data_IF_325669500365
#
_entry.id   IF_325669500365
#
_cell.length_a   1.000
_cell.length_b   1.000
_cell.length_c   1.000
_cell.angle_alpha   90.00
_cell.angle_beta   90.00
_cell.angle_gamma   90.00
#
_symmetry.space_group_name_H-M   'P 1'
#
loop_
_entity.id
_entity.type
_entity.pdbx_description
1 polymer ?
#
# COMPACT_ATOMS: atom_id res chain seq x y z
N UNK A 1 32.41 4.33 -24.41
CA UNK A 1 32.24 4.35 -26.37
C UNK A 1 30.70 3.76 -26.42
N UNK A 2 29.76 4.91 -26.44
CA UNK A 2 28.04 4.62 -26.87
C UNK A 2 28.22 4.63 -28.17
N UNK A 3 27.82 4.01 -29.10
CA UNK A 3 27.09 3.97 -30.68
C UNK A 3 26.30 4.25 -30.82
N UNK A 4 25.85 5.76 -31.18
CA UNK A 4 24.89 6.26 -31.21
C UNK A 4 24.13 5.80 -32.38
N UNK A 5 22.70 5.66 -32.68
CA UNK A 5 22.38 6.10 -33.82
C UNK A 5 20.33 5.23 -33.06
N UNK A 6 19.73 6.27 -33.25
CA UNK A 6 17.94 6.10 -33.21
C UNK A 6 18.03 6.11 -34.86
N UNK A 7 16.87 4.53 -34.55
CA UNK A 7 15.82 4.88 -35.97
C UNK A 7 14.25 5.47 -35.32
N UNK A 8 13.94 6.32 -36.13
CA UNK A 8 12.76 6.99 -36.34
C UNK A 8 11.45 5.70 -36.55
N UNK A 9 10.52 6.72 -35.76
CA UNK A 9 8.96 6.27 -35.91
C UNK A 9 8.25 5.22 -34.88
N UNK A 10 7.20 5.47 -34.58
CA UNK A 10 6.08 4.69 -34.30
C UNK A 10 6.07 3.55 -33.68
N UNK A 11 7.36 3.49 -32.23
CA UNK A 11 7.15 1.88 -31.22
C UNK A 11 7.74 3.28 -29.70
N UNK A 12 7.49 4.58 -29.89
CA UNK A 12 8.21 5.00 -29.04
C UNK A 12 7.47 4.83 -27.72
N UNK A 13 6.33 5.30 -27.47
CA UNK A 13 5.42 5.18 -26.44
C UNK A 13 5.43 4.12 -25.17
N UNK A 14 5.45 2.73 -26.03
CA UNK A 14 5.61 1.75 -25.32
C UNK A 14 6.55 1.00 -25.13
N UNK A 15 7.92 1.31 -25.48
CA UNK A 15 9.51 1.19 -24.87
C UNK A 15 9.92 1.67 -23.86
N UNK A 16 9.30 3.55 -23.49
CA UNK A 16 9.76 4.13 -22.61
C UNK A 16 9.03 4.57 -21.59
N UNK A 17 7.27 3.41 -21.92
CA UNK A 17 6.39 2.56 -20.92
C UNK A 17 7.06 1.88 -20.14
N UNK A 18 7.99 0.78 -21.13
CA UNK A 18 8.23 -0.40 -20.19
C UNK A 18 9.17 -0.17 -19.58
N UNK A 19 10.30 0.54 -19.99
CA UNK A 19 11.68 1.14 -19.08
C UNK A 19 11.18 1.64 -17.81
N UNK A 20 9.89 2.72 -17.53
CA UNK A 20 9.54 3.30 -16.60
C UNK A 20 8.75 2.21 -15.68
N UNK A 21 8.07 1.56 -15.89
CA UNK A 21 7.96 0.63 -15.16
C UNK A 21 8.83 -1.09 -14.46
N UNK A 22 9.64 -1.11 -15.20
CA UNK A 22 10.55 -2.00 -15.24
C UNK A 22 11.67 -0.94 -14.23
N UNK A 23 11.86 0.63 -14.27
CA UNK A 23 12.63 1.06 -13.13
C UNK A 23 12.09 1.47 -11.64
N UNK A 24 10.28 1.46 -12.00
CA UNK A 24 9.85 1.61 -10.81
C UNK A 24 9.80 0.52 -9.71
N UNK A 25 9.32 -0.52 -10.73
CA UNK A 25 9.27 -1.75 -10.29
C UNK A 25 11.07 -2.50 -9.40
N UNK A 26 12.30 -1.64 -10.28
CA UNK A 26 13.51 -1.94 -9.71
C UNK A 26 13.93 -1.05 -8.60
N UNK A 27 13.64 0.20 -8.76
CA UNK A 27 13.48 1.34 -7.40
C UNK A 27 12.84 0.31 -6.11
N UNK A 28 11.54 0.18 -6.57
CA UNK A 28 10.74 -0.66 -5.33
C UNK A 28 11.37 -1.90 -4.72
N UNK A 29 12.00 -2.41 -5.79
CA UNK A 29 12.70 -3.75 -4.95
C UNK A 29 13.94 -3.49 -4.38
N UNK A 30 14.26 -2.43 -4.46
CA UNK A 30 15.85 -2.62 -3.82
C UNK A 30 16.50 -1.23 -2.63
N UNK A 31 15.23 -0.05 -2.93
CA UNK A 31 15.43 1.17 -1.75
C UNK A 31 15.14 1.06 -0.53
N UNK A 32 15.62 1.83 0.24
CA UNK A 32 15.21 1.93 1.52
C UNK A 32 14.08 3.49 1.26
N UNK A 33 13.03 3.28 1.45
CA UNK A 33 11.96 4.39 1.13
C UNK A 33 12.66 5.88 1.43
N UNK A 34 13.20 6.84 0.31
CA UNK A 34 13.28 8.24 0.77
C UNK A 34 12.14 9.04 0.82
N UNK A 35 11.02 8.82 1.72
CA UNK A 35 10.20 9.64 2.58
C UNK A 35 10.48 10.16 3.41
N UNK A 36 9.81 11.38 3.63
CA UNK A 36 10.31 11.72 4.89
C UNK A 36 8.95 11.86 5.66
N UNK A 37 8.17 10.99 6.96
CA UNK A 37 6.86 11.11 7.12
C UNK A 37 6.30 12.22 7.77
N UNK A 38 7.61 13.47 7.82
CA UNK A 38 7.28 14.59 7.92
C UNK A 38 6.11 14.99 6.59
N UNK A 39 6.57 14.75 5.83
CA UNK A 39 5.34 15.16 4.50
C UNK A 39 4.57 14.91 4.43
N UNK A 40 3.41 15.43 4.21
CA UNK A 40 2.20 15.17 3.36
C UNK A 40 2.13 13.77 2.57
N UNK A 41 1.19 13.04 2.81
CA UNK A 41 1.19 12.35 1.85
C UNK A 41 0.79 12.39 0.16
N UNK A 42 1.32 12.24 -0.41
CA UNK A 42 1.11 12.76 -1.84
C UNK A 42 -0.31 12.62 -2.33
N UNK A 43 -1.27 13.22 -1.57
CA UNK A 43 -2.46 12.63 -2.19
C UNK A 43 -3.18 13.27 -3.65
N UNK A 44 -3.27 12.65 -4.18
CA UNK A 44 -3.79 12.48 -5.47
C UNK A 44 -4.54 13.76 -5.82
N UNK A 45 -5.11 15.03 -7.00
CA UNK A 45 -5.73 15.91 -6.98
C UNK A 45 -5.66 16.04 -8.32
N UNK A 46 -6.27 17.07 -8.66
CA UNK A 46 -6.46 17.66 -10.01
C UNK A 46 -6.71 16.52 -11.06
N UNK A 47 -6.53 16.52 -12.33
CA UNK A 47 -7.01 15.34 -13.50
C UNK A 47 -6.86 13.99 -12.77
N UNK A 48 -5.83 14.02 -12.27
CA UNK A 48 -6.23 12.27 -11.55
C UNK A 48 -7.32 12.11 -10.52
N UNK A 49 -7.72 13.16 -9.98
CA UNK A 49 -9.03 12.80 -8.80
C UNK A 49 -10.24 13.10 -9.93
N UNK A 50 -9.87 14.15 -10.87
CA UNK A 50 -11.68 14.71 -11.48
C UNK A 50 -11.45 12.66 -12.71
N UNK A 51 -10.72 11.90 -12.87
CA UNK A 51 -10.67 11.08 -13.61
C UNK A 51 -11.08 9.96 -12.58
N UNK A 52 -11.09 9.98 -11.53
CA UNK A 52 -11.52 8.82 -10.72
C UNK A 52 -12.83 8.61 -10.41
N UNK A 53 -13.51 7.60 -10.50
CA UNK A 53 -14.44 7.06 -10.02
C UNK A 53 -14.85 7.64 -8.47
N UNK A 54 -14.58 7.23 -7.31
CA UNK A 54 -14.49 7.49 -6.40
C UNK A 54 -14.38 8.81 -5.68
N UNK A 55 -13.70 9.70 -6.27
CA UNK A 55 -13.04 11.34 -6.59
C UNK A 55 -14.36 12.06 -5.34
N UNK A 56 -15.72 11.73 -5.51
CA UNK A 56 -16.55 11.90 -4.45
C UNK A 56 -16.19 11.98 -2.83
N UNK A 57 -16.08 10.49 -2.77
CA UNK A 57 -16.14 9.65 -1.43
C UNK A 57 -14.36 10.46 -0.91
N UNK A 58 -13.61 10.32 -2.02
CA UNK A 58 -12.08 10.52 -1.52
C UNK A 58 -11.99 12.23 -1.02
N UNK A 59 -12.46 13.12 -2.02
CA UNK A 59 -12.83 14.37 -1.17
C UNK A 59 -13.26 14.60 0.41
N UNK A 60 -14.96 13.71 0.14
CA UNK A 60 -15.09 13.91 1.68
C UNK A 60 -14.13 13.32 2.67
N UNK A 61 -13.00 12.40 2.35
CA UNK A 61 -12.34 11.71 3.42
C UNK A 61 -10.87 12.86 3.33
N UNK A 62 -10.50 13.44 2.02
CA UNK A 62 -9.49 14.17 2.51
C UNK A 62 -10.21 15.68 3.69
N UNK A 63 -11.39 16.15 3.71
CA UNK A 63 -12.12 17.06 4.22
C UNK A 63 -11.96 16.39 5.80
N UNK A 64 -12.57 15.04 6.07
CA UNK A 64 -12.03 14.55 7.36
C UNK A 64 -11.17 14.58 7.71
N UNK A 65 -10.37 13.92 7.32
CA UNK A 65 -8.87 13.90 7.58
C UNK A 65 -8.16 15.01 8.01
N UNK A 66 -8.34 16.45 7.37
CA UNK A 66 -7.89 17.73 7.46
C UNK A 66 -8.61 18.06 8.91
N UNK A 67 -10.24 17.90 9.47
CA UNK A 67 -11.21 18.38 9.93
C UNK A 67 -10.73 17.60 11.29
N UNK A 68 -10.03 15.92 11.54
CA UNK A 68 -10.15 15.59 12.79
C UNK A 68 -8.43 15.69 12.57
N UNK A 69 -8.00 16.01 12.13
CA UNK A 69 -5.99 16.52 12.82
C UNK A 69 -5.70 14.39 12.36
N UNK A 70 -6.36 13.91 11.33
CA UNK A 70 -5.86 12.78 11.49
C UNK A 70 -3.96 12.36 11.23
N UNK A 71 -3.15 13.31 10.76
CA UNK A 71 -1.86 13.41 10.15
C UNK A 71 -1.32 13.61 11.58
N UNK A 72 -1.50 14.76 12.17
CA UNK A 72 -1.40 15.59 13.80
C UNK A 72 -1.22 14.06 14.45
N UNK A 73 -2.51 13.42 14.70
CA UNK A 73 -2.52 12.67 15.61
C UNK A 73 -1.53 11.36 15.15
N UNK A 74 -1.55 10.97 13.77
CA UNK A 74 0.21 9.96 13.68
C UNK A 74 1.28 10.07 13.76
N UNK A 75 1.08 11.05 13.77
CA UNK A 75 2.59 11.91 14.30
C UNK A 75 2.58 11.81 15.77
N UNK A 76 1.71 12.57 15.95
CA UNK A 76 2.03 12.80 18.01
C UNK A 76 2.06 10.97 18.54
N UNK A 77 1.22 10.19 17.74
CA UNK A 77 1.47 8.52 17.88
C UNK A 77 3.16 7.98 17.95
N UNK A 78 3.48 8.32 16.76
CA UNK A 78 4.66 8.40 16.95
C UNK A 78 5.60 8.45 18.45
N UNK A 79 5.27 9.74 19.14
CA UNK A 79 5.99 10.07 20.08
C UNK A 79 5.49 9.15 21.49
N UNK A 80 4.07 8.87 21.32
CA UNK A 80 3.85 8.28 22.66
C UNK A 80 3.66 6.53 22.82
N UNK A 81 3.45 5.60 21.30
CA UNK A 81 3.58 4.45 21.25
C UNK A 81 4.48 3.99 20.52
N UNK A 82 5.01 2.58 20.71
CA UNK A 82 6.05 2.14 20.17
C UNK A 82 5.77 1.56 18.65
N UNK A 83 4.84 1.83 18.12
CA UNK A 83 4.27 1.92 17.01
C UNK A 83 4.48 3.04 15.59
N UNK A 84 6.02 2.49 14.71
CA UNK A 84 5.83 3.79 13.53
C UNK A 84 5.11 3.34 12.70
N UNK A 85 3.61 3.57 13.24
CA UNK A 85 2.91 3.46 11.86
C UNK A 85 2.37 4.25 10.79
N UNK A 86 2.81 5.70 10.93
CA UNK A 86 2.62 6.26 9.97
C UNK A 86 3.62 5.91 8.66
N UNK A 87 4.91 5.88 9.37
CA UNK A 87 5.94 5.92 8.43
C UNK A 87 5.71 4.43 7.57
N UNK A 88 4.76 3.20 8.14
CA UNK A 88 4.30 2.38 7.41
C UNK A 88 3.43 2.74 6.11
N UNK A 89 2.37 3.54 7.24
CA UNK A 89 1.26 4.00 6.07
C UNK A 89 1.74 4.58 5.08
N UNK A 90 2.61 5.70 5.13
CA UNK A 90 2.99 6.46 3.94
C UNK A 90 3.81 5.97 3.36
N UNK A 91 4.76 4.45 3.60
CA UNK A 91 5.32 3.59 2.89
C UNK A 91 4.01 2.84 1.76
N UNK A 92 3.43 2.24 2.71
CA UNK A 92 2.20 1.30 1.88
C UNK A 92 1.29 2.34 0.37
N UNK A 93 0.93 3.50 1.18
CA UNK A 93 0.33 4.60 0.45
C UNK A 93 1.15 4.67 -1.12
N UNK A 94 2.44 5.42 -0.72
CA UNK A 94 3.79 5.29 -1.58
C UNK A 94 3.60 4.74 -2.59
N UNK A 95 3.87 2.99 -2.31
CA UNK A 95 4.12 2.21 -3.16
C UNK A 95 2.17 1.65 -3.96
N UNK A 96 1.37 1.67 -3.67
CA UNK A 96 0.30 1.38 -3.84
C UNK A 96 -0.57 2.39 -4.89
N UNK A 97 0.08 3.95 -4.44
CA UNK A 97 -0.30 4.95 -5.51
C UNK A 97 0.52 4.75 -7.09
N UNK A 98 1.71 4.59 -6.69
CA UNK A 98 2.71 4.87 -7.68
C UNK A 98 2.22 3.68 -8.53
N UNK A 99 2.16 2.57 -8.50
CA UNK A 99 1.60 1.06 -9.24
C UNK A 99 0.51 1.46 -9.60
N UNK A 100 -0.70 2.01 -8.73
CA UNK A 100 -1.73 2.31 -9.39
C UNK A 100 -1.94 2.90 -10.20
N UNK A 101 -1.24 4.03 -10.65
CA UNK A 101 -0.56 5.63 -11.42
C UNK A 101 -0.07 4.53 -13.44
N UNK A 102 0.79 3.69 -12.38
CA UNK A 102 1.48 2.43 -13.71
C UNK A 102 0.71 1.59 -14.43
N UNK A 103 -0.45 0.70 -13.68
CA UNK A 103 -1.28 0.07 -14.09
C UNK A 103 -2.49 0.66 -15.02
N UNK A 104 -2.94 1.32 -14.54
CA UNK A 104 -3.68 2.70 -15.26
C UNK A 104 -3.21 3.13 -16.40
N UNK A 105 -1.77 4.03 -16.96
CA UNK A 105 -1.24 4.40 -18.09
C UNK A 105 -0.96 2.70 -18.92
N UNK A 106 -1.05 1.76 -18.34
CA UNK A 106 -1.13 0.57 -18.88
C UNK A 106 -2.52 -0.04 -19.17
N UNK A 107 -3.51 0.77 -19.35
CA UNK A 107 -4.89 0.75 -19.60
C UNK A 107 -5.90 -0.42 -18.81
N UNK A 108 -5.30 -0.96 -17.36
CA UNK A 108 -6.02 -1.45 -16.65
C UNK A 108 -6.91 -0.23 -15.60
N UNK A 109 -8.35 -0.57 -15.43
CA UNK A 109 -8.87 0.17 -14.86
C UNK A 109 -8.69 0.26 -13.80
N UNK A 110 -8.23 1.26 -12.70
CA UNK A 110 -7.78 1.27 -11.51
C UNK A 110 -8.29 2.78 -11.36
N UNK A 111 -9.27 2.60 -10.14
CA UNK A 111 -10.18 3.94 -9.68
C UNK A 111 -8.72 4.72 -8.44
N UNK A 112 -7.66 5.26 -8.44
CA UNK A 112 -6.97 6.24 -7.89
C UNK A 112 -7.11 6.36 -6.49
N UNK A 113 -8.55 7.15 -6.39
CA UNK A 113 -8.89 7.70 -5.25
C UNK A 113 -9.89 6.43 -4.09
N UNK A 114 -9.68 5.34 -4.75
CA UNK A 114 -10.19 4.24 -3.86
C UNK A 114 -8.43 4.04 -3.45
N UNK A 115 -7.36 4.00 -4.39
CA UNK A 115 -6.20 3.01 -3.83
C UNK A 115 -5.40 4.39 -2.87
N UNK A 116 -5.70 5.44 -3.32
CA UNK A 116 -4.73 6.68 -2.15
C UNK A 116 -6.20 6.51 -1.16
N UNK A 117 -6.78 6.42 -0.96
CA UNK A 117 -8.10 6.62 0.23
C UNK A 117 -7.91 5.50 1.29
N UNK A 118 -7.87 4.81 0.34
CA UNK A 118 -7.61 3.17 1.07
C UNK A 118 -6.34 3.24 1.77
N UNK A 119 -5.12 2.91 1.25
CA UNK A 119 -3.89 2.93 1.47
C UNK A 119 -3.70 4.20 2.73
N UNK A 120 -4.44 5.22 2.42
CA UNK A 120 -3.78 6.02 3.62
C UNK A 120 -4.33 5.82 5.08
N UNK A 121 -5.70 5.12 4.96
CA UNK A 121 -6.20 5.16 5.80
C UNK A 121 -6.47 3.57 6.17
N UNK A 122 -5.61 2.60 5.91
CA UNK A 122 -5.69 0.47 6.15
C UNK A 122 -5.36 0.67 7.69
N UNK A 123 -4.39 1.09 8.17
CA UNK A 123 -4.30 1.00 9.83
C UNK A 123 -4.99 2.10 10.34
N UNK A 124 -5.24 3.24 10.44
CA UNK A 124 -5.82 4.17 10.97
C UNK A 124 -6.58 3.06 12.45
N UNK A 125 -7.04 2.31 12.34
CA UNK A 125 -7.14 1.94 13.40
C UNK A 125 -6.71 1.42 14.49
N UNK A 126 -4.81 1.33 14.16
CA UNK A 126 -4.38 0.93 15.47
C UNK A 126 -3.83 2.16 16.04
N UNK A 127 -4.48 3.29 15.80
CA UNK A 127 -4.87 4.57 17.25
C UNK A 127 -5.79 4.35 17.50
N UNK A 128 -6.97 3.57 17.37
CA UNK A 128 -7.87 3.04 17.95
C UNK A 128 -8.05 2.05 19.11
N UNK A 129 -6.77 1.65 19.73
CA UNK A 129 -6.82 0.48 20.05
C UNK A 129 -5.88 0.60 21.67
N UNK A 130 -6.92 0.60 22.19
CA UNK A 130 -6.60 0.65 23.80
C UNK A 130 -5.43 -0.25 24.43
N UNK A 131 -4.70 0.23 25.45
CA UNK A 131 -3.55 -0.32 26.14
C UNK A 131 -4.05 -1.61 26.49
N UNK A 132 -3.15 -2.95 26.31
CA UNK A 132 -3.62 -4.24 26.57
C UNK A 132 -4.70 -4.77 25.35
N UNK A 133 -4.87 -4.46 24.55
CA UNK A 133 -5.61 -4.68 23.27
C UNK A 133 -5.04 -5.38 22.44
N UNK A 134 -5.38 -6.30 21.86
CA UNK A 134 -4.80 -7.35 20.68
C UNK A 134 -5.01 -6.54 19.42
N UNK A 135 -3.97 -5.30 19.61
CA UNK A 135 -3.76 -4.48 18.29
C UNK A 135 -3.69 -5.40 16.85
N UNK A 136 -2.95 -6.92 16.64
CA UNK A 136 -2.79 -7.37 15.45
C UNK A 136 -4.36 -7.91 15.05
N UNK A 137 -5.44 -7.70 15.33
CA UNK A 137 -6.73 -8.33 15.23
C UNK A 137 -7.82 -7.30 15.90
N UNK A 138 -7.66 -6.19 16.38
CA UNK A 138 -8.55 -5.17 16.56
C UNK A 138 -8.43 -4.02 15.85
N UNK A 139 -7.41 -3.61 14.70
CA UNK A 139 -6.88 -2.57 14.46
C UNK A 139 -7.81 -2.64 13.78
N UNK A 140 -7.95 -3.92 12.59
CA UNK A 140 -9.18 -3.75 11.64
C UNK A 140 -10.53 -3.65 11.57
N UNK A 141 -10.88 -3.78 12.90
CA UNK A 141 -12.26 -3.72 13.38
C UNK A 141 -12.82 -2.12 13.88
N UNK A 142 -11.60 -1.70 14.15
CA UNK A 142 -11.67 0.26 14.54
C UNK A 142 -10.85 0.71 12.78
N UNK A 143 -10.72 0.41 11.92
CA UNK A 143 -10.46 0.47 10.84
C UNK A 143 -11.80 0.70 10.33
N UNK A 144 -12.82 -0.22 9.88
CA UNK A 144 -14.01 -0.70 9.51
C UNK A 144 -14.51 0.62 9.91
N UNK A 145 -14.69 0.52 11.52
CA UNK A 145 -15.59 1.15 12.33
C UNK A 145 -15.12 3.17 12.12
N UNK A 146 -14.31 3.20 11.87
CA UNK A 146 -13.61 4.76 11.43
C UNK A 146 -14.62 5.10 10.10
N UNK A 147 -14.02 4.10 9.01
CA UNK A 147 -15.03 4.37 7.86
C UNK A 147 -16.67 3.95 7.75
N UNK A 148 -17.42 3.26 8.69
CA UNK A 148 -18.30 2.88 8.44
C UNK A 148 -19.34 4.41 8.88
N UNK A 149 -18.48 4.54 10.30
CA UNK A 149 -19.25 5.70 11.17
C UNK A 149 -19.18 7.61 9.79
N UNK A 150 -18.31 7.03 8.98
CA UNK A 150 -18.13 8.61 8.08
C UNK A 150 -18.78 7.99 6.76
N UNK A 151 -19.84 7.14 7.07
CA UNK A 151 -19.76 6.87 5.29
C UNK A 151 -18.78 6.51 4.01
N UNK A 152 -17.77 6.42 4.61
CA UNK A 152 -16.69 5.99 3.37
C UNK A 152 -16.13 4.79 3.08
N UNK A 153 -17.57 3.90 2.81
CA UNK A 153 -17.77 2.54 2.97
C UNK A 153 -17.00 1.54 2.02
N UNK A 154 -16.68 2.44 0.61
CA UNK A 154 -16.35 1.77 -0.29
C UNK A 154 -14.44 2.24 -0.09
N UNK A 155 -14.16 3.25 0.11
CA UNK A 155 -13.01 3.38 0.93
C UNK A 155 -12.27 2.53 1.75
N UNK A 156 -13.31 2.31 2.57
CA UNK A 156 -13.36 1.62 3.94
C UNK A 156 -13.39 0.07 3.52
N UNK A 157 -13.85 -0.33 2.87
CA UNK A 157 -14.18 -2.19 2.46
C UNK A 157 -12.36 -2.36 1.31
N UNK A 158 -12.00 -1.33 0.50
CA UNK A 158 -11.02 -1.42 0.43
C UNK A 158 -9.67 -1.51 1.27
N UNK A 159 -9.57 -0.72 2.52
CA UNK A 159 -8.88 -0.73 3.39
C UNK A 159 -8.93 -1.43 4.29
N UNK A 160 -10.08 -2.35 4.27
CA UNK A 160 -10.31 -3.50 5.27
C UNK A 160 -9.67 -4.91 4.71
N UNK A 161 -9.98 -4.81 3.28
CA UNK A 161 -9.54 -6.35 2.88
C UNK A 161 -7.98 -6.31 2.56
N UNK A 162 -6.90 -5.17 3.07
CA UNK A 162 -5.24 -5.76 3.53
C UNK A 162 -4.69 -6.25 4.33
N UNK A 163 -6.14 -6.83 5.35
CA UNK A 163 -6.05 -8.24 6.17
C UNK A 163 -6.74 -9.53 6.12
N UNK A 164 -7.91 -9.37 5.19
CA UNK A 164 -8.25 -10.52 4.95
C UNK A 164 -8.02 -11.66 3.89
N UNK A 165 -6.81 -11.58 4.64
CA UNK A 165 -6.04 -13.30 3.77
C UNK A 165 -6.87 -14.56 3.83
N UNK A 166 -7.68 -14.66 3.92
CA UNK A 166 -8.86 -15.41 4.60
C UNK A 166 -9.91 -15.54 3.29
N UNK A 167 -10.24 -14.39 2.30
CA UNK A 167 -10.76 -14.08 1.05
C UNK A 167 -10.11 -14.72 0.11
N UNK A 168 -11.01 -15.49 -0.93
CA UNK A 168 -10.46 -15.43 -1.93
C UNK A 168 -10.07 -14.86 -3.07
N UNK A 169 -8.45 -14.08 -3.19
CA UNK A 169 -8.02 -12.97 -3.48
C UNK A 169 -8.73 -13.08 -4.76
N UNK A 170 -9.13 -14.39 -5.79
CA UNK A 170 -9.67 -14.15 -7.00
C UNK A 170 -10.52 -12.88 -7.15
N UNK A 171 -11.71 -12.99 -6.30
CA UNK A 171 -12.72 -11.87 -6.01
C UNK A 171 -12.46 -10.50 -5.49
N UNK A 172 -11.06 -10.79 -5.65
CA UNK A 172 -10.71 -8.74 -4.71
C UNK A 172 -10.20 -7.93 -6.05
N UNK A 173 -10.74 -6.54 -5.42
CA UNK A 173 -10.48 -5.57 -7.13
C UNK A 173 -9.08 -5.32 -7.27
N UNK A 174 -8.62 -4.50 -8.11
CA UNK A 174 -7.29 -4.49 -8.65
C UNK A 174 -6.72 -3.57 -7.67
N UNK A 175 -7.71 -2.38 -6.93
CA UNK A 175 -7.25 -1.59 -5.63
C UNK A 175 -7.22 -2.18 -4.40
N UNK A 176 -7.69 -3.62 -3.77
CA UNK A 176 -7.92 -4.27 -3.09
C UNK A 176 -6.16 -4.97 -3.45
N UNK A 177 -6.19 -5.43 -4.64
CA UNK A 177 -4.86 -6.09 -4.39
C UNK A 177 -3.77 -5.35 -4.57
N UNK A 178 -3.53 -4.19 -5.11
CA UNK A 178 -2.76 -3.21 -4.80
C UNK A 178 -1.84 -2.43 -3.45
N UNK A 179 -3.33 -2.55 -2.30
CA UNK A 179 -3.38 -2.35 -0.90
C UNK A 179 -2.30 -3.43 -0.44
N UNK A 180 -2.96 -4.77 -0.67
CA UNK A 180 -2.77 -5.96 0.40
C UNK A 180 -0.98 -6.26 -0.29
N UNK A 181 -0.71 -5.70 -1.60
CA UNK A 181 0.55 -5.90 -1.87
C UNK A 181 1.78 -4.95 -1.50
N UNK A 182 1.10 -3.67 -1.51
CA UNK A 182 1.74 -2.79 -0.76
C UNK A 182 2.37 -3.12 0.25
N UNK A 183 1.17 -3.26 1.52
CA UNK A 183 1.07 -3.40 2.80
C UNK A 183 1.82 -4.84 2.84
N UNK A 184 2.24 -5.43 2.08
CA UNK A 184 3.21 -6.92 2.43
C UNK A 184 4.21 -6.57 2.03
N UNK A 185 4.93 -5.45 1.02
CA UNK A 185 6.43 -5.53 1.07
C UNK A 185 7.22 -4.37 1.71
N UNK A 186 6.17 -3.43 2.62
CA UNK A 186 6.47 -2.41 3.60
C UNK A 186 6.78 -2.88 5.08
N UNK A 187 8.10 -3.38 5.02
CA UNK A 187 8.66 -3.65 6.26
C UNK A 187 9.23 -2.72 6.99
N UNK A 188 9.35 -3.18 8.76
CA UNK A 188 10.13 -2.26 9.66
C UNK A 188 11.23 -3.23 10.18
N UNK A 189 12.00 -3.10 10.64
CA UNK A 189 13.53 -3.43 10.80
C UNK A 189 14.28 -2.88 11.63
N UNK A 190 14.80 -3.10 12.50
CA UNK A 190 16.13 -2.60 13.94
C UNK A 190 16.95 -2.50 12.67
N UNK A 191 17.53 -1.49 12.77
CA UNK A 191 18.45 -1.00 12.53
C UNK A 191 19.85 -0.94 13.70
N UNK A 192 21.23 -0.26 13.62
CA UNK A 192 21.92 -1.24 13.74
C UNK A 192 22.18 -0.38 14.89
N UNK A 193 21.63 0.86 15.67
CA UNK A 193 21.38 1.97 16.67
C UNK A 193 19.78 1.02 17.57
N UNK A 194 19.17 0.30 16.99
CA UNK A 194 18.09 -0.06 17.40
C UNK A 194 16.92 0.64 17.01
N UNK A 195 16.97 2.01 15.90
CA UNK A 195 15.81 2.66 15.91
C UNK A 195 15.16 1.68 14.56
N UNK A 196 13.96 1.85 14.59
CA UNK A 196 12.64 1.16 13.22
C UNK A 196 13.33 2.11 12.07
N UNK A 197 13.83 1.35 11.20
CA UNK A 197 14.03 1.63 9.94
C UNK A 197 12.73 0.77 8.94
N UNK A 198 12.10 1.58 8.21
CA UNK A 198 11.13 1.86 7.10
C UNK A 198 11.50 1.24 5.88
N UNK A 199 10.94 0.04 4.89
CA UNK A 199 12.17 -0.24 3.66
C UNK A 199 10.85 -0.84 2.77
N UNK A 200 11.27 -1.20 1.91
CA UNK A 200 10.35 -1.74 0.88
C UNK A 200 11.14 -3.29 0.69
N UNK A 201 10.62 -4.32 1.03
CA UNK A 201 11.35 -5.28 1.04
C UNK A 201 10.99 -6.34 -0.39
N UNK A 202 11.63 -6.96 -0.99
CA UNK A 202 11.14 -8.30 -2.25
C UNK A 202 9.36 -8.90 -1.47
N UNK A 203 9.15 -9.28 -2.58
CA UNK A 203 7.86 -10.33 -2.00
C UNK A 203 8.65 -11.29 -1.36
N UNK A 204 9.88 -11.88 -1.93
CA UNK A 204 10.15 -13.20 -1.22
C UNK A 204 10.55 -12.48 0.49
N UNK A 205 11.38 -11.53 0.73
CA UNK A 205 11.84 -11.08 1.59
C UNK A 205 10.85 -10.83 2.67
N UNK A 206 9.80 -10.38 1.95
CA UNK A 206 8.67 -9.70 2.66
C UNK A 206 7.98 -11.16 3.49
N UNK A 207 7.60 -12.06 2.99
CA UNK A 207 7.47 -13.57 3.13
C UNK A 207 7.87 -13.97 4.00
N UNK A 208 8.99 -14.17 3.99
CA UNK A 208 10.28 -14.68 5.20
C UNK A 208 10.12 -14.07 6.28
N UNK A 209 10.27 -12.64 6.34
CA UNK A 209 9.83 -11.87 7.83
C UNK A 209 8.46 -12.78 8.42
N UNK A 210 7.45 -12.41 7.19
CA UNK A 210 6.49 -12.57 8.00
C UNK A 210 6.10 -14.17 8.67
N UNK A 211 7.04 -15.07 8.16
CA UNK A 211 7.23 -16.61 8.51
C UNK A 211 7.76 -16.76 9.69
N UNK A 212 8.87 -15.84 9.60
CA UNK A 212 9.64 -15.63 11.05
C UNK A 212 9.32 -15.02 12.23
N UNK A 213 7.48 -14.30 12.04
CA UNK A 213 7.39 -13.34 13.06
C UNK A 213 5.63 -14.66 13.80
N UNK A 214 5.68 -15.76 12.94
CA UNK A 214 4.81 -17.09 13.10
C UNK A 214 5.23 -17.68 14.07
N UNK A 215 6.03 -17.53 15.08
CA UNK A 215 6.25 -18.63 15.94
C UNK A 215 4.71 -18.80 16.79
N UNK A 216 4.79 -20.63 16.88
CA UNK A 216 3.41 -20.86 17.26
C UNK A 216 2.17 -21.32 16.75
N UNK A 217 2.57 -20.76 15.23
CA UNK A 217 1.24 -21.05 14.39
C UNK A 217 0.89 -21.91 13.74
N UNK A 218 -0.44 -22.69 13.99
CA UNK A 218 -0.48 -23.95 13.22
C UNK A 218 -0.32 -24.29 11.30
N UNK A 219 -0.26 -24.99 11.11
CA UNK A 219 -0.05 -25.29 9.81
C UNK A 219 -0.87 -24.89 8.56
N UNK A 220 -2.43 -24.82 9.24
CA UNK A 220 -3.39 -24.06 8.45
C UNK A 220 -3.08 -22.81 8.21
N UNK A 221 -2.57 -21.77 8.92
CA UNK A 221 -2.21 -20.92 8.89
C UNK A 221 -1.09 -20.23 8.08
N UNK A 222 -0.15 -21.37 8.20
CA UNK A 222 1.38 -20.92 7.41
C UNK A 222 1.15 -21.79 6.11
N UNK A 223 -0.08 -22.55 5.63
CA UNK A 223 -0.76 -22.87 4.34
C UNK A 223 -1.26 -21.40 3.73
N UNK A 224 -2.10 -20.97 4.55
CA UNK A 224 -2.89 -19.66 4.10
C UNK A 224 -2.07 -18.50 3.72
N UNK A 225 -0.96 -18.16 4.62
CA UNK A 225 -0.21 -17.12 3.90
C UNK A 225 0.65 -17.81 2.37
N UNK A 226 1.27 -18.92 2.40
CA UNK A 226 1.78 -19.54 0.98
C UNK A 226 0.69 -19.17 -0.10
N UNK A 227 -0.44 -19.54 0.42
CA UNK A 227 -1.58 -19.20 -0.74
C UNK A 227 -1.80 -17.67 -1.39
N UNK A 228 -1.77 -16.84 -0.18
CA UNK A 228 -1.95 -15.46 -0.32
C UNK A 228 -0.31 -14.69 -1.29
N UNK A 229 1.09 -15.84 -0.76
CA UNK A 229 2.15 -14.68 -1.46
C UNK A 229 1.94 -15.68 -2.91
N UNK A 230 1.67 -16.93 -3.22
CA UNK A 230 1.72 -16.99 -4.58
C UNK A 230 0.44 -16.21 -5.22
N UNK A 231 -0.34 -15.51 -5.10
CA UNK A 231 -1.10 -15.03 -5.57
C UNK A 231 -0.81 -13.87 -5.56
N UNK A 232 -0.08 -13.08 -4.25
CA UNK A 232 0.67 -11.88 -5.07
C UNK A 232 1.46 -11.97 -5.97
N UNK A 233 2.56 -13.14 -5.95
CA UNK A 233 3.70 -13.03 -7.11
C UNK A 233 2.93 -13.36 -8.25
N UNK A 234 1.44 -13.42 -8.32
CA UNK A 234 0.81 -13.99 -9.94
C UNK A 234 0.14 -13.00 -10.06
N UNK A 235 0.13 -11.68 -8.98
CA UNK A 235 -0.03 -10.54 -9.31
C UNK A 235 1.07 -9.39 -9.58
N UNK A 236 2.16 -10.05 -9.23
CA UNK A 236 3.29 -9.27 -9.33
C UNK A 236 3.70 -9.47 -11.00
N UNK A 237 3.52 -10.63 -12.14
CA UNK A 237 3.56 -11.19 -12.98
C UNK A 237 2.66 -10.33 -13.47
N UNK A 238 1.90 -10.37 -13.58
CA UNK A 238 0.59 -9.63 -13.99
C UNK A 238 1.34 -8.22 -14.34
N UNK A 239 1.80 -7.49 -13.17
CA UNK A 239 1.90 -6.28 -13.30
C UNK A 239 3.20 -6.30 -14.71
N UNK A 240 4.34 -6.79 -14.18
CA UNK A 240 5.01 -7.01 -15.31
C UNK A 240 5.09 -7.25 -16.54
N UNK A 241 3.99 -8.05 -17.04
CA UNK A 241 3.60 -8.23 -18.33
C UNK A 241 2.92 -7.43 -18.90
N UNK A 242 2.23 -6.29 -17.72
CA UNK A 242 1.41 -5.27 -18.40
C UNK A 242 2.47 -3.91 -18.53
N UNK A 243 2.97 -3.47 -18.26
CA UNK A 243 4.54 -2.44 -17.99
C UNK A 243 5.69 -3.06 -18.90
#
# INVERSE_FOLDING_TARGET
LFPEQVPSSDGGAGAVFFLSVLQVLFTVQREILPFDPMYDFAFISGEELEQSPGAALYEQMLRLWKREYIYEMMRLGLEVTPFRALEHIAGVHHIAITMGRELKEAGVPVDLALVSGSAAGHDIGKFGCRPGERVPYLHYYYTDLWFRRRRLTEIGHVAANHSVWDLEPDYLSVESLLLIYADFRVKQTLGPGGEEITHISTLSDAFAVILNKLDGVDEAKKQRYRRVYTRLQDFERFMEERG
#
